data_IF_432311155987
#
_entry.id   IF_432311155987
#
_cell.length_a   1.000
_cell.length_b   1.000
_cell.length_c   1.000
_cell.angle_alpha   90.00
_cell.angle_beta   90.00
_cell.angle_gamma   90.00
#
_symmetry.space_group_name_H-M   'P 1'
#
loop_
_entity.id
_entity.type
_entity.pdbx_description
1 polymer ?
#
# COMPACT_ATOMS: atom_id res chain seq x y z
N UNK A 1 -7.85 -13.03 -20.62
CA UNK A 1 -9.32 -12.08 -20.45
C UNK A 1 -8.67 -10.99 -20.18
N UNK A 2 -8.59 -9.92 -20.98
CA UNK A 2 -8.49 -7.85 -20.75
C UNK A 2 -9.88 -7.73 -19.93
N UNK A 3 -9.46 -6.94 -18.38
CA UNK A 3 -10.67 -6.54 -17.98
C UNK A 3 -10.78 -4.90 -18.50
N UNK A 4 -12.01 -4.22 -18.64
CA UNK A 4 -12.31 -3.30 -19.18
C UNK A 4 -12.03 -1.85 -18.16
N UNK A 5 -11.38 -1.10 -18.68
CA UNK A 5 -10.84 0.12 -17.93
C UNK A 5 -11.39 0.57 -16.67
N UNK A 6 -12.91 0.78 -17.11
CA UNK A 6 -13.62 1.10 -15.62
C UNK A 6 -14.11 -0.26 -14.90
N UNK A 7 -13.22 -1.48 -15.04
CA UNK A 7 -13.24 -2.39 -14.13
C UNK A 7 -12.27 -2.36 -13.08
N UNK A 8 -10.80 -1.57 -13.68
CA UNK A 8 -9.61 -1.64 -13.48
C UNK A 8 -9.54 -0.68 -12.67
N UNK A 9 -10.19 0.88 -12.62
CA UNK A 9 -10.10 1.73 -12.19
C UNK A 9 -10.61 1.63 -11.07
N UNK A 10 -12.13 0.77 -10.88
CA UNK A 10 -13.04 0.26 -9.64
C UNK A 10 -12.22 -0.82 -8.71
N UNK A 11 -11.58 -1.33 -9.40
CA UNK A 11 -10.24 -2.37 -8.31
C UNK A 11 -8.80 -1.69 -7.67
N UNK A 12 -8.61 -0.96 -8.52
CA UNK A 12 -7.89 -0.06 -8.12
C UNK A 12 -8.57 1.06 -7.06
N UNK A 13 -9.51 1.94 -6.78
CA UNK A 13 -10.05 2.38 -6.07
C UNK A 13 -10.57 1.46 -4.33
N UNK A 14 -10.83 0.35 -4.58
CA UNK A 14 -11.02 -0.87 -3.52
C UNK A 14 -9.72 -0.96 -3.23
N UNK A 15 -8.72 -1.40 -3.91
CA UNK A 15 -7.34 -1.16 -3.20
C UNK A 15 -7.30 0.06 -2.47
N UNK A 16 -7.18 0.96 -2.93
CA UNK A 16 -6.35 2.01 -2.15
C UNK A 16 -7.51 2.44 -0.83
N UNK A 17 -8.82 2.16 -0.78
CA UNK A 17 -9.57 2.43 0.06
C UNK A 17 -9.44 1.44 1.34
N UNK A 18 -8.68 0.41 0.74
CA UNK A 18 -8.70 -0.82 1.79
C UNK A 18 -7.44 -0.69 2.58
N UNK A 19 -6.16 0.15 1.81
CA UNK A 19 -4.85 0.55 2.17
C UNK A 19 -5.18 1.88 2.95
N UNK A 20 -6.04 2.22 2.83
CA UNK A 20 -6.14 4.03 4.02
C UNK A 20 -7.15 3.67 5.20
N UNK A 21 -7.64 1.96 5.20
CA UNK A 21 -8.52 1.77 6.11
C UNK A 21 -7.83 1.61 7.42
N UNK A 22 -6.08 0.38 7.16
CA UNK A 22 -5.85 0.10 7.66
C UNK A 22 -4.96 1.05 8.67
N UNK A 23 -4.34 0.38 9.79
CA UNK A 23 -3.85 0.88 11.11
C UNK A 23 -2.09 0.89 10.73
N UNK A 24 -1.11 1.62 10.39
CA UNK A 24 0.31 1.63 10.27
C UNK A 24 0.86 2.36 11.76
N UNK A 25 1.88 1.26 11.65
CA UNK A 25 2.94 1.62 12.74
C UNK A 25 4.15 1.30 12.53
N UNK A 26 5.27 2.24 13.48
CA UNK A 26 7.01 1.65 13.57
C UNK A 26 7.35 0.16 13.53
N UNK A 27 7.84 -0.50 12.91
CA UNK A 27 8.48 -1.75 13.58
C UNK A 27 10.04 -2.00 13.26
N UNK A 28 10.80 -2.10 14.08
CA UNK A 28 11.75 -2.98 13.52
C UNK A 28 11.99 -4.43 13.45
N UNK A 29 12.91 -5.18 12.69
CA UNK A 29 13.61 -6.53 12.69
C UNK A 29 14.74 -6.32 12.78
N UNK A 30 15.61 -6.54 13.35
CA UNK A 30 16.66 -6.36 14.24
C UNK A 30 16.99 -4.97 13.14
N UNK A 31 18.33 -4.69 12.72
CA UNK A 31 18.78 -3.28 12.06
C UNK A 31 17.70 -3.29 10.95
N UNK A 32 16.83 -3.61 10.35
CA UNK A 32 15.77 -3.25 9.38
C UNK A 32 14.90 -2.60 9.92
N UNK A 33 14.51 -1.05 9.55
CA UNK A 33 13.68 -0.53 10.28
C UNK A 33 12.64 -0.29 8.92
N UNK A 34 11.28 -0.89 9.29
CA UNK A 34 9.69 -0.79 8.57
C UNK A 34 8.74 -0.25 8.89
N UNK A 35 9.00 1.30 8.44
CA UNK A 35 7.90 2.32 8.84
C UNK A 35 6.55 1.88 9.03
N UNK A 36 6.28 1.57 7.75
CA UNK A 36 5.08 1.35 7.33
C UNK A 36 4.32 -0.24 7.30
N UNK A 37 5.29 -0.22 8.62
CA UNK A 37 4.26 -2.10 9.31
C UNK A 37 2.77 -1.64 9.43
N UNK A 38 2.30 -2.79 9.39
CA UNK A 38 0.20 -2.43 9.57
C UNK A 38 -0.33 -3.63 10.02
N UNK A 39 -1.14 -3.18 10.97
CA UNK A 39 -2.33 -4.33 11.97
C UNK A 39 -3.39 -4.44 10.33
N UNK A 40 -2.94 -6.04 10.29
CA UNK A 40 -4.62 -6.71 9.63
C UNK A 40 -4.98 -7.59 9.98
N UNK A 41 -5.84 -7.35 10.59
CA UNK A 41 -7.51 -7.96 11.03
C UNK A 41 -7.87 -8.75 10.43
N UNK A 42 -7.60 -8.25 9.34
CA UNK A 42 -8.48 -9.42 8.37
C UNK A 42 -7.24 -11.04 7.67
N UNK A 43 -6.21 -10.76 8.11
CA UNK A 43 -5.65 -11.77 8.05
C UNK A 43 -5.50 -12.88 9.16
N UNK A 44 -5.08 -14.29 9.22
CA UNK A 44 -5.13 -14.78 10.52
C UNK A 44 -3.39 -14.58 10.44
N UNK A 45 -2.90 -14.91 9.79
CA UNK A 45 -1.25 -14.54 10.31
C UNK A 45 -0.52 -13.65 9.71
N UNK A 46 0.16 -12.88 10.23
CA UNK A 46 1.23 -12.00 9.93
C UNK A 46 2.02 -12.31 8.66
N UNK A 47 2.57 -11.26 8.19
CA UNK A 47 3.34 -11.50 7.11
C UNK A 47 4.24 -10.65 6.49
N UNK A 48 5.83 -11.16 5.81
CA UNK A 48 6.81 -10.54 5.53
C UNK A 48 7.12 -10.89 4.23
N UNK A 49 7.35 -9.74 3.92
CA UNK A 49 7.51 -9.61 2.36
C UNK A 49 8.88 -10.24 1.73
N UNK A 50 9.55 -10.49 0.34
CA UNK A 50 10.04 -10.95 -0.18
C UNK A 50 11.52 -9.93 -0.01
N UNK A 51 11.50 -8.67 -0.39
CA UNK A 51 11.96 -7.53 -0.40
C UNK A 51 12.95 -7.06 1.61
N UNK A 52 11.79 -7.54 2.28
CA UNK A 52 11.97 -7.41 3.75
C UNK A 52 13.19 -9.03 4.29
N UNK A 53 13.10 -9.93 3.77
CA UNK A 53 13.70 -10.90 3.96
C UNK A 53 14.88 -10.86 3.34
N UNK A 54 14.90 -9.90 2.10
CA UNK A 54 15.90 -9.90 1.01
C UNK A 54 17.23 -9.05 1.79
N UNK A 55 16.52 -8.12 2.41
CA UNK A 55 17.45 -7.24 3.53
C UNK A 55 17.38 -7.59 4.58
N UNK A 56 17.00 -8.93 5.33
CA UNK A 56 17.80 -9.71 6.75
C UNK A 56 18.84 -10.47 6.37
N UNK A 57 19.07 -10.76 4.98
CA UNK A 57 19.67 -11.94 4.80
C UNK A 57 19.36 -13.25 5.13
N UNK A 58 18.48 -13.47 5.35
CA UNK A 58 17.52 -14.37 6.28
C UNK A 58 17.34 -15.74 4.71
N UNK A 59 18.11 -16.70 4.91
CA UNK A 59 17.64 -18.02 4.55
C UNK A 59 16.05 -18.59 4.56
N UNK A 60 15.24 -19.67 3.75
CA UNK A 60 14.14 -19.97 4.12
C UNK A 60 14.48 -21.13 5.13
N UNK A 61 13.83 -20.63 6.22
CA UNK A 61 14.11 -21.79 7.68
C UNK A 61 13.26 -22.85 7.06
N UNK A 62 12.26 -23.06 6.93
CA UNK A 62 11.51 -23.88 6.33
C UNK A 62 10.39 -23.74 5.74
N UNK A 63 9.81 -24.14 3.79
CA UNK A 63 9.13 -24.16 2.81
C UNK A 63 8.15 -24.81 3.94
N UNK A 64 7.05 -23.94 3.38
CA UNK A 64 5.53 -24.14 4.06
C UNK A 64 5.25 -25.16 2.71
N UNK A 65 3.87 -26.59 3.05
CA UNK A 65 3.80 -26.71 2.09
C UNK A 65 1.84 -26.44 1.67
N UNK A 66 1.67 -25.47 2.90
CA UNK A 66 0.73 -24.55 2.80
C UNK A 66 0.27 -23.89 1.88
N UNK A 67 -0.45 -23.90 0.71
CA UNK A 67 -1.31 -22.56 0.52
C UNK A 67 -1.63 -21.78 0.54
N UNK A 68 -1.30 -20.07 0.79
CA UNK A 68 -2.34 -19.49 1.65
C UNK A 68 -3.38 -18.81 0.81
N UNK A 69 -4.60 -19.29 0.33
CA UNK A 69 -5.46 -18.48 -0.10
C UNK A 69 -6.05 -17.36 0.28
N UNK A 70 -5.39 -16.19 0.47
CA UNK A 70 -6.14 -14.94 0.44
C UNK A 70 -7.04 -14.48 -0.28
N UNK A 71 -8.22 -13.62 0.52
CA UNK A 71 -9.09 -13.14 -0.05
C UNK A 71 -8.50 -12.10 -1.14
N UNK A 72 -7.33 -11.84 -1.37
CA UNK A 72 -6.42 -10.23 -2.22
C UNK A 72 -6.20 -10.89 -3.69
N UNK A 73 -6.05 -9.81 -4.45
CA UNK A 73 -6.20 -10.29 -6.17
C UNK A 73 -4.86 -10.61 -5.95
N UNK A 74 -3.61 -10.90 -5.31
CA UNK A 74 -2.60 -10.98 -5.46
C UNK A 74 -2.82 -12.41 -3.94
N UNK A 75 -2.90 -13.20 -4.99
CA UNK A 75 -2.42 -15.00 -4.20
C UNK A 75 -1.28 -14.92 -4.58
N UNK A 76 -0.28 -14.56 -2.93
CA UNK A 76 0.52 -14.95 -2.61
C UNK A 76 0.61 -16.50 -2.56
N UNK A 77 2.03 -17.26 -2.97
CA UNK A 77 2.12 -18.37 -2.08
C UNK A 77 2.76 -17.74 -1.18
N UNK A 78 2.73 -18.93 -0.50
CA UNK A 78 3.83 -18.64 1.24
C UNK A 78 4.66 -19.54 0.91
N UNK A 79 5.73 -18.86 0.83
CA UNK A 79 7.36 -19.70 0.34
C UNK A 79 8.32 -20.02 1.39
N UNK A 80 7.27 -20.05 2.61
CA UNK A 80 7.96 -20.41 3.82
C UNK A 80 7.39 -19.78 5.12
N UNK A 81 8.06 -20.25 6.29
CA UNK A 81 7.78 -19.69 7.77
C UNK A 81 8.80 -18.45 8.33
N UNK A 82 8.61 -17.66 8.84
CA UNK A 82 9.61 -17.19 10.12
C UNK A 82 8.65 -17.09 11.09
N UNK A 83 9.41 -18.13 12.84
CA UNK A 83 8.56 -18.75 14.03
C UNK A 83 9.90 -17.54 14.92
N UNK A 84 9.05 -17.21 16.16
CA UNK A 84 9.92 -16.48 17.04
C UNK A 84 10.94 -15.18 16.11
N UNK A 85 9.95 -14.70 15.22
CA UNK A 85 10.57 -13.39 15.23
C UNK A 85 10.86 -11.99 16.16
N UNK A 86 11.89 -11.86 16.60
CA UNK A 86 11.99 -10.18 17.45
C UNK A 86 11.51 -9.04 16.20
N UNK A 87 10.35 -8.73 17.02
CA UNK A 87 9.87 -7.03 16.23
C UNK A 87 9.64 -6.01 17.86
N UNK A 88 10.85 -5.33 16.94
CA UNK A 88 10.28 -4.21 18.30
C UNK A 88 9.93 -2.85 17.31
N UNK A 89 9.16 -2.31 18.73
CA UNK A 89 8.96 -1.26 18.22
C UNK A 89 8.82 0.04 19.37
N UNK A 90 8.76 0.92 18.96
CA UNK A 90 8.37 2.11 20.13
C UNK A 90 7.06 2.38 20.90
N UNK A 91 6.97 2.64 21.90
CA UNK A 91 5.99 2.95 23.30
C UNK A 91 5.83 4.59 22.63
N UNK A 92 4.36 5.00 22.56
CA UNK A 92 4.01 6.38 23.04
C UNK A 92 5.16 7.09 23.80
N UNK A 93 5.67 6.68 25.29
CA UNK A 93 7.17 7.27 25.71
C UNK A 93 8.40 7.36 25.02
N UNK A 94 8.32 6.47 23.57
CA UNK A 94 10.21 6.32 23.14
C UNK A 94 10.41 5.27 23.54
N UNK A 95 10.33 4.40 24.05
CA UNK A 95 11.07 3.19 24.89
C UNK A 95 10.53 1.59 24.25
N UNK A 96 11.91 1.59 23.65
CA UNK A 96 11.59 0.42 23.58
C UNK A 96 10.81 -0.76 23.64
N UNK A 97 9.77 -1.77 23.11
CA UNK A 97 9.18 -2.84 23.51
C UNK A 97 9.52 -3.66 21.95
N UNK A 98 10.02 -5.16 22.71
CA UNK A 98 10.33 -6.22 22.06
C UNK A 98 9.37 -7.26 22.31
N UNK A 99 8.51 -7.77 20.90
CA UNK A 99 7.31 -8.53 20.70
C UNK A 99 8.22 -9.77 20.02
N UNK A 100 7.58 -10.78 19.86
CA UNK A 100 8.12 -12.18 19.10
C UNK A 100 6.96 -12.66 18.80
N UNK A 101 7.01 -12.85 17.02
CA UNK A 101 5.80 -12.83 15.95
C UNK A 101 6.32 -14.03 15.70
N UNK A 102 4.91 -15.22 14.84
CA UNK A 102 5.17 -15.70 14.00
C UNK A 102 4.68 -15.12 12.69
N UNK A 103 5.72 -14.74 11.48
CA UNK A 103 5.35 -14.49 9.97
C UNK A 103 5.02 -15.52 8.75
N UNK A 104 4.55 -15.32 8.22
CA UNK A 104 4.51 -15.67 6.50
C UNK A 104 5.58 -15.31 5.47
N UNK A 105 6.47 -15.79 4.98
CA UNK A 105 6.98 -15.03 3.80
C UNK A 105 6.08 -15.30 2.45
N UNK A 106 5.66 -13.64 2.11
CA UNK A 106 4.77 -13.37 0.76
C UNK A 106 5.75 -12.43 -0.26
N UNK A 107 5.66 -13.03 -1.60
CA UNK A 107 5.84 -12.47 -2.52
C UNK A 107 4.24 -11.66 -3.25
N UNK A 108 4.55 -10.06 -2.34
CA UNK A 108 4.00 -9.39 -3.07
C UNK A 108 4.06 -8.50 -4.35
N UNK A 109 4.93 -8.59 -4.97
CA UNK A 109 5.01 -7.55 -6.41
C UNK A 109 5.71 -6.24 -6.04
N UNK A 110 5.92 -5.90 -4.67
CA UNK A 110 6.23 -4.86 -4.04
C UNK A 110 7.72 -4.84 -3.80
N UNK A 111 8.63 -3.53 -4.17
CA UNK A 111 9.53 -3.56 -4.23
C UNK A 111 10.46 -2.84 -2.62
N UNK A 112 9.51 -2.68 -1.86
CA UNK A 112 9.72 -1.84 -0.30
C UNK A 112 9.22 -3.13 0.58
N UNK A 113 10.10 -3.24 1.70
CA UNK A 113 10.12 -4.15 2.63
C UNK A 113 8.69 -3.79 3.33
N UNK A 114 8.17 -5.05 3.14
CA UNK A 114 6.70 -4.86 4.17
C UNK A 114 6.54 -6.02 5.28
N UNK A 115 5.86 -5.75 6.18
CA UNK A 115 5.27 -6.03 7.82
C UNK A 115 3.99 -6.04 8.15
N UNK A 116 3.30 -6.86 8.49
CA UNK A 116 1.83 -6.58 8.86
C UNK A 116 1.28 -7.74 10.11
N UNK A 117 1.29 -7.43 10.95
CA UNK A 117 0.49 -8.26 12.19
C UNK A 117 -0.59 -8.87 11.67
N UNK A 118 -0.83 -9.80 11.75
CA UNK A 118 -2.53 -10.50 11.68
C UNK A 118 -3.14 -11.10 12.80
N UNK A 119 -3.64 -11.52 12.93
CA UNK A 119 -5.05 -12.02 14.23
C UNK A 119 -4.05 -12.63 15.15
N UNK A 120 -3.70 -14.07 14.87
CA UNK A 120 -2.44 -14.20 15.16
C UNK A 120 -1.63 -13.81 16.29
N UNK A 121 -0.83 -12.90 16.21
CA UNK A 121 0.01 -12.33 16.64
C UNK A 121 -0.63 -11.05 17.42
N UNK A 122 -1.90 -10.43 16.89
CA UNK A 122 -2.49 -9.36 17.64
C UNK A 122 -2.86 -10.26 19.11
N UNK A 123 -3.43 -11.31 19.14
CA UNK A 123 -4.19 -12.22 20.10
C UNK A 123 -2.54 -12.33 20.60
N UNK A 124 -1.60 -12.97 20.55
CA UNK A 124 -0.83 -13.38 21.17
C UNK A 124 -0.34 -12.50 22.26
N UNK A 125 -0.35 -10.93 21.77
CA UNK A 125 0.00 -9.67 22.25
C UNK A 125 -1.35 -8.81 23.43
N UNK A 126 -2.43 -9.77 23.40
CA UNK A 126 -3.68 -9.25 23.57
C UNK A 126 -3.50 -7.94 23.22
N UNK A 127 -3.24 -7.49 21.84
CA UNK A 127 -3.11 -6.47 21.15
C UNK A 127 -4.95 -5.91 20.60
N UNK A 128 -4.98 -4.85 21.47
CA UNK A 128 -5.92 -3.59 20.67
C UNK A 128 -5.98 -2.83 20.31
N UNK A 129 -6.36 -2.68 18.94
CA UNK A 129 -6.07 -1.69 18.15
C UNK A 129 -7.50 -0.29 18.15
N UNK A 130 -6.65 0.64 18.41
CA UNK A 130 -8.15 2.09 18.87
C UNK A 130 -7.35 3.20 17.55
N UNK A 131 -7.94 2.56 16.25
CA UNK A 131 -7.72 3.47 15.28
C UNK A 131 -8.40 5.08 15.11
N UNK A 132 -9.33 5.89 16.03
CA UNK A 132 -9.91 6.77 16.63
C UNK A 132 -8.55 7.57 17.09
N UNK A 133 -8.09 7.00 18.19
CA UNK A 133 -7.14 7.16 18.83
C UNK A 133 -5.01 7.35 18.01
N UNK A 134 -5.11 6.62 17.30
CA UNK A 134 -4.28 6.65 16.83
C UNK A 134 -3.04 5.54 17.49
N UNK A 135 -4.04 4.20 18.14
CA UNK A 135 -2.82 3.96 19.27
C UNK A 135 -3.25 2.19 19.18
N UNK A 136 -2.46 1.35 19.01
CA UNK A 136 -1.94 -0.02 19.77
C UNK A 136 -1.78 -0.54 20.80
N UNK A 137 -2.50 -0.84 21.52
CA UNK A 137 -2.14 -1.45 22.78
C UNK A 137 -2.00 -2.41 22.97
N UNK A 138 -0.88 -3.24 23.55
CA UNK A 138 -0.18 -4.25 23.65
C UNK A 138 -0.15 -4.98 25.20
N UNK A 139 -0.12 -5.89 25.92
CA UNK A 139 0.09 -6.07 27.20
C UNK A 139 1.23 -7.55 27.11
N UNK A 140 2.23 -7.48 27.41
CA UNK A 140 3.64 -8.06 27.81
C UNK A 140 3.56 -7.97 28.93
N UNK A 141 4.17 -9.16 29.63
CA UNK A 141 4.34 -9.71 31.00
C UNK A 141 3.48 -8.58 32.15
N UNK A 142 2.19 -8.73 32.08
CA UNK A 142 1.78 -8.15 32.40
C UNK A 142 1.88 -6.49 32.93
N UNK A 143 2.63 -5.88 31.82
CA UNK A 143 2.83 -4.36 32.11
C UNK A 143 1.69 -4.26 30.35
N UNK A 144 0.95 -2.93 30.38
CA UNK A 144 0.38 -2.42 29.18
C UNK A 144 1.48 -1.70 28.55
N UNK A 145 1.63 -1.66 27.23
CA UNK A 145 2.25 -0.97 26.39
C UNK A 145 1.22 -0.40 25.06
N UNK A 146 1.43 1.14 25.04
CA UNK A 146 0.80 2.08 23.71
C UNK A 146 1.93 2.47 23.18
N UNK A 147 1.26 1.84 22.08
CA UNK A 147 2.20 2.19 20.30
C UNK A 147 1.56 2.81 19.49
N UNK A 148 2.02 4.15 19.19
CA UNK A 148 1.31 5.12 18.52
C UNK A 148 1.20 4.16 16.99
N UNK A 149 0.08 4.39 16.26
CA UNK A 149 -0.23 4.55 15.49
C UNK A 149 -0.24 5.40 14.19
N UNK A 150 -0.50 5.47 13.01
CA UNK A 150 -1.15 6.15 12.05
C UNK A 150 -1.79 5.92 10.82
N UNK A 151 -2.76 6.34 10.26
CA UNK A 151 -3.76 5.97 9.07
C UNK A 151 -2.85 6.88 7.99
N UNK A 152 -2.89 6.44 6.47
CA UNK A 152 -2.56 6.95 5.61
C UNK A 152 -3.63 7.45 4.83
N UNK A 153 -3.44 8.83 4.08
CA UNK A 153 -4.63 9.39 3.26
C UNK A 153 -5.20 8.64 1.93
N UNK A 154 -6.25 8.38 1.46
CA UNK A 154 -6.59 7.92 0.03
C UNK A 154 -5.40 8.68 -1.00
N UNK A 155 -4.63 7.86 -1.74
CA UNK A 155 -3.58 8.38 -2.43
C UNK A 155 -4.81 8.93 -3.83
N UNK A 156 -5.16 10.35 -3.91
CA UNK A 156 -5.67 10.71 -4.81
C UNK A 156 -4.75 10.32 -6.21
N UNK A 157 -5.23 9.64 -7.19
CA UNK A 157 -4.86 9.71 -8.98
C UNK A 157 -5.69 10.72 -9.53
N UNK A 158 -4.23 11.68 -9.86
CA UNK A 158 -4.48 12.65 -10.36
C UNK A 158 -4.60 11.82 -11.85
N UNK A 159 -6.03 12.46 -12.57
CA UNK A 159 -6.52 12.11 -14.02
C UNK A 159 -5.41 12.55 -14.67
N UNK A 160 -5.06 10.59 -15.58
CA UNK A 160 -4.04 11.23 -16.58
C UNK A 160 -4.80 11.65 -17.87
N UNK A 161 -3.97 12.76 -18.59
CA UNK A 161 -4.28 13.53 -19.29
C UNK A 161 -5.15 13.24 -20.62
N UNK A 162 -5.29 11.51 -20.74
CA UNK A 162 -6.43 11.22 -22.12
C UNK A 162 -7.43 11.53 -22.12
N UNK A 163 -8.50 12.12 -21.08
CA UNK A 163 -9.91 12.30 -20.98
C UNK A 163 -9.96 13.59 -21.40
N UNK A 164 -8.93 14.13 -21.88
CA UNK A 164 -9.40 15.66 -23.03
C UNK A 164 -9.64 15.50 -24.38
N UNK A 165 -9.22 14.12 -24.84
CA UNK A 165 -9.61 14.07 -26.33
C UNK A 165 -10.80 13.23 -26.95
N UNK A 166 -11.66 12.82 -25.81
CA UNK A 166 -13.09 12.80 -26.59
C UNK A 166 -14.13 13.46 -25.74
N UNK A 167 -14.63 14.49 -26.60
CA UNK A 167 -15.90 15.03 -26.76
C UNK A 167 -15.25 16.66 -28.05
N UNK A 168 -14.93 16.93 -28.77
CA UNK A 168 -15.88 17.85 -29.40
C UNK A 168 -15.61 17.42 -31.17
N UNK A 169 -17.00 17.00 -31.45
CA UNK A 169 -17.53 17.00 -32.90
C UNK A 169 -19.02 17.67 -32.73
N UNK A 170 -19.30 18.79 -33.82
CA UNK A 170 -20.37 19.02 -33.82
C UNK A 170 -20.76 20.54 -32.81
N UNK A 171 -20.80 21.70 -33.48
CA UNK A 171 -21.48 22.58 -34.05
C UNK A 171 -20.74 23.92 -34.88
N UNK A 172 -21.16 23.39 -35.74
CA UNK A 172 -20.58 24.62 -36.90
C UNK A 172 -21.76 25.59 -37.61
N UNK A 173 -21.82 26.52 -37.41
CA UNK A 173 -22.01 27.90 -37.45
C UNK A 173 -22.39 29.20 -36.70
N UNK A 174 -21.73 30.37 -37.50
CA UNK A 174 -22.04 30.93 -38.48
C UNK A 174 -20.62 32.38 -38.05
N UNK A 175 -20.20 32.81 -39.43
CA UNK A 175 -20.39 34.46 -39.93
C UNK A 175 -19.68 34.82 -38.97
N UNK A 176 -18.40 36.04 -39.38
CA UNK A 176 -18.06 37.33 -39.45
C UNK A 176 -17.19 37.66 -40.29
N UNK A 177 -17.06 38.38 -41.27
CA UNK A 177 -16.36 39.16 -42.04
C UNK A 177 -15.20 40.40 -41.19
N UNK A 178 -14.28 40.16 -41.89
CA UNK A 178 -13.83 41.86 -42.93
C UNK A 178 -12.17 41.87 -42.57
N UNK A 179 -11.79 42.43 -43.60
CA UNK A 179 -10.36 42.63 -44.51
C UNK A 179 -9.74 43.45 -43.68
N UNK A 180 -8.27 43.31 -43.49
CA UNK A 180 -6.92 44.54 -43.84
C UNK A 180 -5.72 43.95 -44.42
N UNK A 181 -5.19 44.62 -44.76
CA UNK A 181 -3.83 45.09 -45.40
C UNK A 181 -2.25 44.34 -45.35
N UNK A 182 -1.92 44.37 -46.68
CA UNK A 182 -0.58 45.04 -47.09
C UNK A 182 -1.09 44.08 -48.98
N UNK A 183 -0.95 45.24 -49.66
CA UNK A 183 -0.14 46.40 -50.18
C UNK A 183 0.92 46.02 -51.23
N UNK A 184 0.45 45.35 -52.00
CA UNK A 184 0.98 46.07 -53.70
C UNK A 184 2.43 46.56 -53.92
N UNK A 185 3.27 46.08 -55.05
CA UNK A 185 3.98 46.27 -55.94
C UNK A 185 3.76 45.50 -57.23
N UNK A 186 3.42 45.28 -58.65
CA UNK A 186 3.30 46.06 -59.78
C UNK A 186 4.67 45.64 -60.79
N UNK A 187 4.30 45.14 -61.49
CA UNK A 187 5.34 45.25 -63.17
C UNK A 187 5.84 44.03 -63.40
N UNK A 188 5.66 43.10 -65.07
CA UNK A 188 5.39 43.35 -66.15
C UNK A 188 5.80 42.21 -67.44
N UNK A 189 5.06 42.24 -68.30
CA UNK A 189 5.65 41.44 -69.05
C UNK A 189 4.28 41.47 -70.44
N UNK A 190 3.81 41.29 -71.31
CA UNK A 190 4.18 42.10 -72.63
C UNK A 190 2.92 42.85 -73.11
#
# INVERSE_FOLDING_TARGET
MCLSRKALEKESKKSDEWFSSLQYLHCNINDLSIPDSFLNTGSEFGGINDPAIHALGWKIDELSDFSIKGNSKHITDSLGWYTDVPVTMKDKEGKTVTVIGNFVRIDNGEPEPMLFLGISNIRKLQGVSEPNKNQFRIKLHGKTYVIPTYSKAPVAKEPSKEERNQVSTDSSSLISEDLKKSAKILKSAS
#
